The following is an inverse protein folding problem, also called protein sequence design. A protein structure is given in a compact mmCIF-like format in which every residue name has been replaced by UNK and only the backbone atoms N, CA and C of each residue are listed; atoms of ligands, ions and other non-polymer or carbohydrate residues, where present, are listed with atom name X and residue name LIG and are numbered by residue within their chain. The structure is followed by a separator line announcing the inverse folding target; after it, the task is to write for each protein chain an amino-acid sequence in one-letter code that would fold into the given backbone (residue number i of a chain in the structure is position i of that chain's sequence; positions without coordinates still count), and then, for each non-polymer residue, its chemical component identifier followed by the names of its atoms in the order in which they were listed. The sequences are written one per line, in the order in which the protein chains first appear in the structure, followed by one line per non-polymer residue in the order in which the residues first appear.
data_IF_180472333679
#
_entry.id   IF_180472333679
#
_cell.length_a   1.000
_cell.length_b   1.000
_cell.length_c   1.000
_cell.angle_alpha   90.00
_cell.angle_beta   90.00
_cell.angle_gamma   90.00
#
_symmetry.space_group_name_H-M   'P 1'
#
loop_
_entity.id
_entity.type
_entity.pdbx_description
1 polymer ?
#
# COMPACT_ATOMS: atom_id res chain seq x y z
N UNK A 1 40.09 6.44 11.25
CA UNK A 1 39.13 7.22 10.57
C UNK A 1 38.09 6.90 9.92
N UNK A 2 38.94 6.20 8.63
CA UNK A 2 38.82 5.94 7.29
C UNK A 2 38.02 4.60 6.86
N UNK A 3 38.14 3.81 7.85
CA UNK A 3 37.61 2.57 7.70
C UNK A 3 36.36 1.98 8.30
N UNK A 4 35.91 2.70 9.04
CA UNK A 4 34.91 2.74 10.32
C UNK A 4 33.79 2.94 9.09
N UNK A 5 33.82 4.23 8.75
CA UNK A 5 32.72 5.02 7.59
C UNK A 5 32.74 4.04 6.29
N UNK A 6 33.52 3.31 6.41
CA UNK A 6 33.36 2.67 5.12
C UNK A 6 32.25 1.43 5.33
N UNK A 7 32.80 0.70 6.26
CA UNK A 7 31.93 -0.70 7.41
C UNK A 7 30.33 -0.45 7.41
N UNK A 8 30.05 1.12 7.87
CA UNK A 8 28.71 0.97 8.12
C UNK A 8 28.20 1.15 6.74
N UNK A 9 28.76 1.88 5.95
CA UNK A 9 28.21 1.95 4.37
C UNK A 9 27.64 0.86 3.76
N UNK A 10 28.42 -0.30 4.16
CA UNK A 10 27.95 -1.89 3.37
C UNK A 10 26.98 -2.60 4.45
N UNK A 11 27.20 -1.89 5.44
CA UNK A 11 25.96 -2.84 6.14
C UNK A 11 24.78 -2.02 6.37
N UNK A 12 25.07 -1.13 5.91
CA UNK A 12 23.79 -0.30 5.61
C UNK A 12 23.12 -1.04 4.36
N UNK A 13 23.47 -1.23 3.42
CA UNK A 13 23.21 -2.25 2.42
C UNK A 13 22.42 -3.32 2.95
N UNK A 14 23.12 -4.11 3.91
CA UNK A 14 22.45 -4.70 4.21
C UNK A 14 20.88 -4.91 4.70
N UNK A 15 21.01 -4.05 5.59
CA UNK A 15 19.80 -3.56 6.53
C UNK A 15 18.58 -2.71 5.35
N UNK A 16 19.22 -2.75 3.47
CA UNK A 16 18.12 -2.43 2.77
C UNK A 16 17.93 -3.38 2.57
N UNK A 17 18.57 -4.31 2.46
CA UNK A 17 18.30 -5.69 1.68
C UNK A 17 17.24 -7.03 2.83
N UNK A 18 17.14 -6.67 4.25
CA UNK A 18 16.36 -7.24 5.15
C UNK A 18 15.54 -6.50 5.09
N UNK A 19 15.18 -4.74 4.64
CA UNK A 19 13.74 -4.16 4.93
C UNK A 19 13.22 -4.83 3.61
N UNK A 20 13.83 -4.47 2.36
CA UNK A 20 13.22 -4.78 1.40
C UNK A 20 12.52 -6.72 1.23
N UNK A 21 13.09 -7.69 1.77
CA UNK A 21 12.41 -8.89 2.74
C UNK A 21 11.49 -8.54 3.15
N UNK A 22 11.67 -8.21 4.25
CA UNK A 22 10.64 -7.59 4.87
C UNK A 22 9.23 -6.81 4.89
N UNK A 23 9.42 -5.91 3.28
CA UNK A 23 8.21 -5.54 2.86
C UNK A 23 8.18 -6.54 1.59
N UNK A 24 8.49 -7.42 1.35
CA UNK A 24 8.40 -8.37 0.57
C UNK A 24 7.04 -9.44 0.77
N UNK A 25 7.72 -9.79 2.28
CA UNK A 25 6.21 -10.85 3.03
C UNK A 25 5.66 -10.56 3.75
N UNK A 26 6.00 -9.39 4.67
CA UNK A 26 4.81 -8.80 5.25
C UNK A 26 3.79 -7.84 4.27
N UNK A 27 4.05 -7.10 3.28
CA UNK A 27 3.03 -6.31 2.56
C UNK A 27 2.15 -7.58 1.71
N UNK A 28 2.83 -8.67 1.21
CA UNK A 28 2.52 -9.45 -0.29
C UNK A 28 1.91 -10.76 0.61
N UNK A 29 1.92 -11.08 2.10
CA UNK A 29 1.22 -12.31 2.76
C UNK A 29 0.24 -11.25 3.74
N UNK A 30 0.41 -10.04 3.99
CA UNK A 30 -0.96 -9.18 4.89
C UNK A 30 -1.91 -8.43 3.88
N UNK A 31 -2.04 -8.11 2.34
CA UNK A 31 -2.52 -7.20 1.85
C UNK A 31 -1.82 -7.59 0.07
N UNK A 32 -1.24 -7.59 -0.12
CA UNK A 32 -1.21 -7.57 -1.56
C UNK A 32 -1.45 -8.84 -2.14
N UNK A 33 -0.41 -10.20 -1.76
CA UNK A 33 -0.84 -11.02 -2.36
C UNK A 33 -2.22 -11.98 -1.70
N UNK A 34 -2.42 -11.68 -0.61
CA UNK A 34 -3.78 -12.31 -0.23
C UNK A 34 -5.05 -12.68 -0.90
N UNK A 35 -5.00 -11.77 -1.96
CA UNK A 35 -6.40 -11.68 -2.61
C UNK A 35 -6.45 -12.92 -3.61
N UNK A 36 -5.93 -13.88 -3.95
CA UNK A 36 -5.43 -15.35 -4.56
C UNK A 36 -6.19 -16.03 -3.56
N UNK A 37 -6.56 -16.01 -2.00
CA UNK A 37 -7.17 -17.28 -1.40
C UNK A 37 -8.95 -16.51 -1.27
N UNK A 38 -8.94 -15.53 -1.60
CA UNK A 38 -10.35 -14.63 -1.44
C UNK A 38 -11.99 -15.76 -1.67
N UNK A 39 -11.57 -15.84 -2.92
CA UNK A 39 -12.58 -17.14 -3.59
C UNK A 39 -12.65 -18.27 -2.67
N UNK A 40 -11.53 -19.35 -2.77
CA UNK A 40 -11.78 -20.16 -1.80
C UNK A 40 -12.28 -20.16 -0.36
N UNK A 41 -11.64 -19.04 0.00
CA UNK A 41 -12.02 -18.87 1.99
C UNK A 41 -13.94 -18.28 1.31
N UNK A 42 -13.96 -17.49 0.61
CA UNK A 42 -15.50 -17.22 0.23
C UNK A 42 -16.80 -17.99 0.17
N UNK A 43 -15.96 -19.06 -1.02
CA UNK A 43 -16.60 -20.58 -1.36
C UNK A 43 -16.80 -21.63 0.39
N UNK A 44 -15.97 -21.47 0.95
CA UNK A 44 -16.20 -22.32 2.04
C UNK A 44 -17.09 -22.05 2.95
N UNK A 45 -17.28 -20.76 3.33
CA UNK A 45 -17.82 -19.97 4.30
C UNK A 45 -19.23 -20.21 3.74
N UNK A 46 -19.75 -19.80 2.44
CA UNK A 46 -21.00 -19.87 2.13
C UNK A 46 -21.08 -21.28 2.12
N UNK A 47 -20.31 -22.32 1.86
CA UNK A 47 -20.76 -23.51 1.79
C UNK A 47 -21.14 -24.25 2.94
N UNK A 48 -20.39 -24.04 4.30
CA UNK A 48 -20.98 -24.14 5.84
C UNK A 48 -21.96 -23.59 6.18
N UNK A 49 -22.27 -22.35 5.59
CA UNK A 49 -23.68 -21.53 6.24
C UNK A 49 -23.01 -20.32 7.03
N UNK A 50 -21.84 -20.44 7.52
CA UNK A 50 -21.06 -19.37 8.02
C UNK A 50 -21.34 -18.05 7.66
N UNK A 51 -21.29 -17.83 6.22
CA UNK A 51 -21.30 -16.29 5.78
C UNK A 51 -22.85 -16.54 4.75
N UNK A 52 -24.04 -15.84 5.07
CA UNK A 52 -24.55 -15.60 4.07
C UNK A 52 -24.64 -14.68 2.62
N UNK A 53 -25.27 -15.54 1.58
CA UNK A 53 -24.36 -15.66 0.39
C UNK A 53 -24.88 -14.04 -0.44
N UNK A 54 -25.91 -13.39 0.56
CA UNK A 54 -25.96 -11.56 -0.34
C UNK A 54 -24.90 -10.80 1.19
N UNK A 55 -24.26 -11.55 1.71
CA UNK A 55 -22.86 -10.60 2.18
C UNK A 55 -21.38 -11.40 1.94
N UNK A 56 -21.09 -11.84 1.05
CA UNK A 56 -19.89 -12.94 0.82
C UNK A 56 -18.92 -11.91 0.34
N UNK A 57 -19.34 -11.24 -0.96
CA UNK A 57 -18.38 -9.79 -0.92
C UNK A 57 -17.97 -9.10 0.16
N UNK A 58 -18.78 -8.50 0.69
CA UNK A 58 -18.68 -8.01 1.94
C UNK A 58 -17.86 -8.58 3.34
N UNK A 59 -17.83 -9.70 3.50
CA UNK A 59 -17.37 -10.48 4.03
C UNK A 59 -15.77 -10.22 3.93
N UNK A 60 -15.34 -10.77 2.43
CA UNK A 60 -13.95 -10.47 2.58
C UNK A 60 -13.28 -8.93 2.22
N UNK A 61 -14.14 -8.21 1.97
CA UNK A 61 -14.20 -6.66 1.89
C UNK A 61 -13.56 -5.95 3.56
N UNK A 62 -14.90 -6.42 4.51
CA UNK A 62 -14.11 -6.37 6.10
C UNK A 62 -13.28 -6.39 6.27
N UNK A 63 -12.58 -7.95 5.97
CA UNK A 63 -11.36 -8.32 6.21
C UNK A 63 -10.06 -7.48 6.00
N UNK A 64 -9.99 -7.21 4.34
CA UNK A 64 -9.28 -6.24 3.96
C UNK A 64 -9.15 -5.25 4.83
N UNK A 65 -10.29 -4.45 4.71
CA UNK A 65 -10.56 -3.23 5.66
C UNK A 65 -9.96 -3.13 6.85
N UNK A 66 -10.45 -4.11 7.53
CA UNK A 66 -9.78 -4.18 8.79
C UNK A 66 -8.35 -4.09 9.10
N UNK A 67 -7.49 -5.26 8.16
CA UNK A 67 -6.17 -5.36 7.98
C UNK A 67 -5.42 -3.62 7.97
N UNK A 68 -6.30 -3.10 6.27
CA UNK A 68 -5.54 -2.05 6.22
C UNK A 68 -5.91 -0.74 7.32
N UNK A 69 -6.73 -0.27 7.99
CA UNK A 69 -7.16 0.30 8.84
C UNK A 69 -6.61 0.32 9.83
N UNK A 70 -6.29 -1.28 11.05
CA UNK A 70 -5.37 -1.29 12.23
C UNK A 70 -3.80 -1.29 11.35
N UNK A 71 -2.98 -1.54 10.39
CA UNK A 71 -2.02 -1.00 9.72
C UNK A 71 -1.73 0.73 9.74
N UNK A 72 -2.52 1.11 9.40
CA UNK A 72 -2.61 2.87 9.75
C UNK A 72 -2.10 3.35 10.79
N UNK A 73 -2.80 2.61 11.93
CA UNK A 73 -3.49 3.23 13.58
C UNK A 73 -2.38 2.32 14.13
N UNK A 74 -1.58 1.26 13.91
CA UNK A 74 -0.62 0.73 14.53
C UNK A 74 0.73 1.34 13.95
N UNK A 75 0.52 1.70 12.67
CA UNK A 75 1.74 2.74 12.31
C UNK A 75 2.04 3.74 13.23
N UNK A 76 0.81 4.77 13.64
CA UNK A 76 1.21 5.75 14.57
C UNK A 76 1.37 5.23 15.76
N UNK A 77 0.85 4.46 16.20
CA UNK A 77 1.17 3.70 17.58
C UNK A 77 2.75 3.46 17.66
N UNK A 78 3.33 2.55 16.76
CA UNK A 78 4.91 2.27 16.40
C UNK A 78 5.59 3.69 17.09
N UNK A 79 5.28 4.61 16.04
CA UNK A 79 6.40 5.83 15.97
C UNK A 79 6.30 6.08 17.55
N UNK A 80 4.94 5.77 18.61
CA UNK A 80 5.40 6.44 19.93
C UNK A 80 6.06 4.98 20.94
N UNK A 81 5.90 3.92 20.00
CA UNK A 81 6.67 3.13 21.08
C UNK A 81 7.71 2.80 20.31
N UNK A 82 8.72 3.18 19.34
CA UNK A 82 9.88 3.02 19.01
C UNK A 82 11.21 3.43 19.98
N UNK A 83 10.78 4.58 19.96
CA UNK A 83 11.59 5.68 21.56
C UNK A 83 11.36 4.25 22.62
N UNK A 84 10.37 4.08 23.07
CA UNK A 84 10.66 3.12 24.31
C UNK A 84 11.50 1.29 24.61
N UNK A 85 10.97 0.77 23.36
CA UNK A 85 10.85 -0.02 23.29
C UNK A 85 12.16 -0.70 22.30
N UNK A 86 13.07 0.40 21.11
CA UNK A 86 13.77 0.14 20.62
C UNK A 86 12.87 -0.64 19.07
N UNK A 87 13.67 -0.38 18.02
CA UNK A 87 12.56 -0.64 16.32
C UNK A 87 12.85 -2.52 16.51
N UNK A 88 14.19 -2.79 16.35
CA UNK A 88 14.00 -4.20 16.47
C UNK A 88 13.25 -4.79 17.14
N UNK A 89 12.88 -5.01 18.74
CA UNK A 89 11.68 -5.28 19.20
C UNK A 89 10.73 -5.78 18.62
N UNK A 90 10.02 -4.38 17.94
CA UNK A 90 9.18 -4.16 17.76
C UNK A 90 8.43 -4.28 16.46
N UNK A 91 9.37 -4.67 15.48
CA UNK A 91 9.79 -5.64 14.16
C UNK A 91 9.34 -7.10 14.49
N UNK A 92 10.34 -7.21 15.40
CA UNK A 92 10.07 -8.84 16.21
C UNK A 92 8.70 -9.45 16.89
N UNK A 93 8.33 -8.16 17.11
CA UNK A 93 6.44 -8.25 17.33
C UNK A 93 5.48 -8.20 16.37
N UNK A 94 6.08 -7.59 15.66
CA UNK A 94 5.24 -7.33 14.35
C UNK A 94 5.26 -8.55 13.47
N UNK A 95 6.61 -9.20 13.50
CA UNK A 95 6.31 -10.74 12.80
C UNK A 95 5.82 -11.71 13.29
N UNK A 96 5.90 -11.86 15.06
CA UNK A 96 5.16 -12.75 15.41
C UNK A 96 3.41 -12.58 15.60
N UNK A 97 2.78 -10.69 15.27
CA UNK A 97 1.94 -11.27 15.12
C UNK A 97 0.99 -11.39 13.85
N UNK A 98 2.04 -11.29 12.35
CA UNK A 98 2.02 -11.61 11.42
C UNK A 98 1.86 -13.09 11.00
N UNK A 99 2.90 -13.70 11.46
CA UNK A 99 3.14 -15.34 11.51
C UNK A 99 2.00 -16.17 12.27
N UNK A 100 1.75 -15.99 13.15
CA UNK A 100 0.68 -16.12 14.21
C UNK A 100 -0.58 -15.96 13.54
N UNK A 101 -1.09 -14.77 12.76
CA UNK A 101 -2.20 -14.33 11.95
C UNK A 101 -3.00 -15.06 10.84
N UNK A 102 -1.22 -15.28 10.21
CA UNK A 102 -0.97 -16.56 9.16
C UNK A 102 -1.68 -17.68 9.35
N UNK A 103 -1.29 -18.05 10.35
CA UNK A 103 -1.64 -19.59 11.09
C UNK A 103 -2.86 -19.94 11.66
N UNK A 104 -3.62 -18.63 12.08
CA UNK A 104 -4.35 -18.45 12.70
C UNK A 104 -5.89 -18.66 11.31
N UNK A 105 -5.57 -17.57 10.80
CA UNK A 105 -6.39 -18.07 9.43
C UNK A 105 -6.62 -19.04 8.34
N UNK A 106 -5.10 -19.97 8.33
CA UNK A 106 -5.35 -21.45 7.84
C UNK A 106 -6.21 -22.22 8.13
N UNK A 107 -6.21 -22.48 9.77
CA UNK A 107 -7.48 -23.06 10.83
C UNK A 107 -8.77 -22.58 10.90
N UNK A 108 -8.87 -21.15 10.42
CA UNK A 108 -10.04 -20.56 10.81
C UNK A 108 -10.83 -21.25 10.23
N UNK A 109 -12.31 -21.78 11.16
CA UNK A 109 -13.22 -22.07 10.68
C UNK A 109 -14.46 -21.55 11.01
N UNK A 110 -14.25 -20.15 11.86
CA UNK A 110 -15.16 -19.33 12.05
C UNK A 110 -14.92 -17.93 11.40
N UNK A 111 -16.26 -17.23 11.12
CA UNK A 111 -16.34 -15.52 11.06
C UNK A 111 -14.75 -14.67 11.53
N UNK A 112 -15.19 -15.21 13.35
CA UNK A 112 -14.35 -14.26 14.39
C UNK A 112 -12.93 -14.82 14.04
N UNK A 113 -12.35 -16.06 13.52
CA UNK A 113 -11.56 -16.21 13.38
C UNK A 113 -10.26 -15.85 12.42
N UNK A 114 -11.65 -15.47 10.99
CA UNK A 114 -10.95 -14.98 10.08
C UNK A 114 -10.52 -13.10 10.29
N UNK A 115 -11.65 -12.84 11.32
CA UNK A 115 -11.77 -10.92 11.69
C UNK A 115 -10.36 -11.22 12.94
N UNK A 116 -10.09 -12.32 13.72
CA UNK A 116 -8.93 -12.16 14.51
C UNK A 116 -7.47 -12.42 13.78
N UNK A 117 -7.47 -12.82 12.48
CA UNK A 117 -6.45 -13.10 12.14
C UNK A 117 -5.80 -11.68 11.13
N UNK A 118 -7.10 -11.37 10.67
CA UNK A 118 -6.72 -9.98 9.82
C UNK A 118 -6.31 -8.85 10.53
N UNK A 119 -7.24 -8.59 11.92
CA UNK A 119 -6.56 -7.84 12.98
C UNK A 119 -5.20 -8.06 13.23
N UNK A 120 -4.72 -9.38 13.49
CA UNK A 120 -2.94 -9.13 13.67
C UNK A 120 -2.12 -9.14 12.56
N UNK A 121 -2.87 -9.32 10.98
CA UNK A 121 -1.96 -9.31 10.27
C UNK A 121 -1.81 -7.23 10.22
N UNK A 122 -3.18 -6.75 10.51
CA UNK A 122 -2.89 -5.70 10.57
C UNK A 122 -1.98 -4.79 11.90
N UNK A 123 -1.50 -5.01 12.94
CA UNK A 123 -1.52 -4.98 13.96
C UNK A 123 0.37 -4.99 13.68
N UNK A 124 0.51 -6.83 12.55
CA UNK A 124 1.84 -6.66 12.08
C UNK A 124 2.51 -5.78 11.06
N UNK A 125 2.05 -5.01 10.18
CA UNK A 125 2.20 -4.53 9.19
C UNK A 125 2.31 -2.71 10.20
N UNK A 126 1.71 -2.26 10.92
CA UNK A 126 2.30 -1.45 12.17
C UNK A 126 3.42 -1.24 12.26
N UNK A 127 4.24 -2.74 12.69
CA UNK A 127 5.26 -2.80 13.20
C UNK A 127 6.74 -3.49 12.06
N UNK A 128 6.26 -4.13 11.36
CA UNK A 128 6.91 -4.50 10.35
C UNK A 128 7.30 -4.35 9.08
N UNK A 129 5.73 -3.06 8.80
CA UNK A 129 5.57 -3.09 7.30
C UNK A 129 6.16 -1.50 6.97
N UNK A 130 5.94 -0.82 5.52
CA UNK A 130 6.53 0.28 5.41
C UNK A 130 7.05 1.04 6.59
N UNK A 131 6.52 1.77 7.40
CA UNK A 131 6.65 2.70 8.49
C UNK A 131 7.80 2.71 9.04
N UNK A 132 8.24 1.21 9.70
CA UNK A 132 9.24 1.02 10.58
C UNK A 132 10.52 0.67 9.99
N UNK A 133 10.83 0.13 8.68
CA UNK A 133 11.39 -0.16 7.46
C UNK A 133 12.15 1.30 7.09
N UNK A 134 11.13 2.15 7.04
CA UNK A 134 11.37 3.93 6.18
C UNK A 134 12.45 4.20 7.86
N UNK A 135 11.60 4.26 8.88
CA UNK A 135 12.70 5.10 10.02
C UNK A 135 14.05 3.99 10.02
N UNK A 136 14.35 2.42 9.92
CA UNK A 136 14.93 1.97 10.00
C UNK A 136 16.03 2.37 9.32
N UNK A 137 16.16 1.91 7.66
CA UNK A 137 16.64 2.52 6.62
C UNK A 137 17.01 4.24 6.84
N UNK A 138 16.49 5.40 7.04
CA UNK A 138 16.41 6.93 7.71
C UNK A 138 18.11 6.61 8.81
N UNK A 139 17.65 5.61 9.91
CA UNK A 139 18.82 5.47 10.93
C UNK A 139 20.20 5.10 10.22
N UNK A 140 20.16 4.67 8.90
CA UNK A 140 21.35 3.89 8.37
C UNK A 140 22.25 5.01 7.35
N UNK A 141 21.16 5.51 6.46
CA UNK A 141 21.60 6.55 5.30
C UNK A 141 21.17 7.97 5.30
N UNK A 142 22.27 8.82 5.64
CA UNK A 142 21.96 10.46 5.38
C UNK A 142 22.05 10.69 4.05
N UNK A 143 23.19 11.05 3.10
CA UNK A 143 23.33 11.68 1.67
C UNK A 143 22.43 10.90 1.07
N UNK A 144 22.33 9.15 0.84
CA UNK A 144 21.98 8.27 0.22
C UNK A 144 20.80 7.43 0.52
N UNK A 145 20.03 8.32 1.14
CA UNK A 145 18.39 7.79 1.74
C UNK A 145 17.34 7.51 0.71
N UNK A 146 17.58 8.87 -0.11
CA UNK A 146 16.39 8.38 -1.16
C UNK A 146 16.39 7.41 -2.42
N UNK A 147 17.55 6.76 -2.14
CA UNK A 147 17.81 5.34 -3.23
C UNK A 147 17.89 4.39 -2.36
N UNK A 148 18.56 4.20 -1.11
CA UNK A 148 18.58 3.15 -0.42
C UNK A 148 16.20 2.67 -0.12
N UNK A 149 15.77 3.51 0.33
CA UNK A 149 14.19 3.66 0.58
C UNK A 149 13.71 3.29 -0.51
N UNK A 150 14.08 4.08 -1.56
CA UNK A 150 13.92 3.40 -3.31
C UNK A 150 13.76 1.99 -3.32
N UNK A 151 14.74 1.66 -3.09
CA UNK A 151 15.12 0.52 -3.34
C UNK A 151 14.50 -0.84 -2.19
N UNK A 152 14.82 -0.39 -1.01
CA UNK A 152 13.75 -1.01 0.01
C UNK A 152 12.21 -1.36 -0.50
N UNK A 153 11.84 -0.03 -0.92
CA UNK A 153 10.12 0.12 -1.00
C UNK A 153 9.89 -1.17 -2.52
N UNK A 154 10.51 -0.97 -3.06
CA UNK A 154 10.14 -1.54 -4.06
C UNK A 154 9.90 -3.32 -3.23
N UNK A 155 10.07 -3.84 -2.95
CA UNK A 155 9.88 -4.59 -1.94
C UNK A 155 8.07 -5.48 -1.82
N UNK A 156 7.52 -3.73 -1.41
CA UNK A 156 6.08 -4.15 -1.81
C UNK A 156 5.53 -4.15 -2.40
N UNK A 157 5.77 -3.98 -3.69
CA UNK A 157 5.25 -4.31 -4.92
C UNK A 157 5.61 -5.87 -5.54
N UNK A 158 7.18 -6.17 -5.64
CA UNK A 158 7.44 -7.68 -5.64
C UNK A 158 6.80 -8.28 -4.59
N UNK A 159 6.51 -8.45 -3.53
CA UNK A 159 5.61 -8.90 -2.80
C UNK A 159 3.95 -9.76 -3.46
N UNK A 160 3.55 -8.22 -4.07
CA UNK A 160 2.18 -8.58 -4.81
C UNK A 160 2.55 -9.27 -5.91
N UNK A 161 3.49 -9.42 -6.29
CA UNK A 161 4.25 -10.25 -7.81
C UNK A 161 4.22 -11.81 -7.12
N UNK A 162 5.65 -12.38 -6.12
CA UNK A 162 6.12 -12.92 -5.77
C UNK A 162 5.22 -13.79 -5.25
N UNK A 163 4.25 -13.89 -4.37
CA UNK A 163 3.34 -14.44 -2.98
C UNK A 163 2.05 -14.71 -4.10
N UNK A 164 1.10 -14.55 -5.47
CA UNK A 164 -0.14 -14.86 -5.53
C UNK A 164 0.98 -15.86 -6.62
N UNK A 165 2.02 -15.81 -7.25
CA UNK A 165 2.82 -16.93 -7.86
C UNK A 165 3.28 -17.74 -7.11
N UNK A 166 3.30 -17.99 -6.09
CA UNK A 166 3.62 -19.04 -5.22
C UNK A 166 2.62 -19.72 -4.91
N UNK A 167 1.68 -18.93 -4.36
CA UNK A 167 0.28 -19.66 -3.51
C UNK A 167 -0.70 -20.07 -4.39
N UNK A 168 -0.52 -19.44 -5.79
CA UNK A 168 -1.45 -20.18 -6.23
C UNK A 168 -1.73 -21.75 -7.29
N UNK A 169 0.03 -21.74 -7.35
CA UNK A 169 0.05 -23.04 -7.37
C UNK A 169 -0.46 -24.30 -6.15
N UNK A 170 0.02 -23.79 -5.21
CA UNK A 170 -0.06 -24.29 -4.15
C UNK A 170 -1.55 -24.66 -3.08
N UNK A 171 -2.37 -23.39 -3.41
CA UNK A 171 -3.70 -23.38 -3.35
C UNK A 171 -4.27 -24.69 -4.38
N UNK A 172 -4.33 -24.69 -5.52
CA UNK A 172 -4.56 -25.56 -6.64
C UNK A 172 -4.29 -26.94 -6.29
N UNK A 173 -2.96 -27.31 -5.15
CA UNK A 173 -2.73 -28.72 -4.94
C UNK A 173 -3.00 -29.43 -4.08
N UNK A 174 -2.70 -28.53 -2.83
CA UNK A 174 -2.97 -28.40 -1.48
C UNK A 174 -4.55 -27.84 -0.54
N UNK A 175 -5.26 -27.01 -1.41
CA UNK A 175 -6.15 -26.44 -0.93
C UNK A 175 -5.22 -25.63 -0.21
N UNK A 176 -6.60 -23.89 0.30
CA UNK A 176 -6.02 -22.82 0.43
C UNK A 176 -5.42 -22.83 1.88
N UNK A 177 -5.97 -23.71 3.01
CA UNK A 177 -5.48 -23.70 4.15
C UNK A 177 -4.30 -23.96 4.30
N UNK A 178 -3.79 -25.58 3.39
CA UNK A 178 -2.35 -25.74 3.75
C UNK A 178 -1.52 -25.15 2.94
N UNK A 179 -1.85 -24.13 1.65
CA UNK A 179 -1.25 -23.29 1.19
C UNK A 179 -0.83 -22.09 1.75
N UNK A 180 -1.83 -21.42 2.38
CA UNK A 180 -1.86 -20.51 3.36
C UNK A 180 -1.22 -20.40 4.89
N UNK A 181 -0.93 -21.90 5.25
CA UNK A 181 0.42 -22.51 6.05
C UNK A 181 1.69 -22.11 5.63
N UNK A 182 1.39 -22.94 4.45
CA UNK A 182 2.86 -23.27 3.94
C UNK A 182 3.85 -21.75 3.59
N UNK A 183 2.97 -21.37 3.11
CA UNK A 183 3.46 -19.32 2.61
C UNK A 183 3.67 -19.00 4.06
N UNK A 184 2.89 -18.93 5.38
CA UNK A 184 3.43 -18.12 6.59
C UNK A 184 4.20 -19.34 7.16
N UNK A 185 5.34 -20.00 6.58
CA UNK A 185 6.71 -20.57 6.69
C UNK A 185 7.35 -19.75 6.98
N UNK A 186 7.47 -18.58 5.16
CA UNK A 186 8.06 -17.27 4.83
C UNK A 186 8.46 -16.69 6.69
N UNK A 187 7.56 -15.99 6.85
CA UNK A 187 7.62 -15.78 8.19
C UNK A 187 8.67 -15.41 9.13
N UNK A 188 8.93 -17.32 9.94
CA UNK A 188 9.11 -17.85 11.05
C UNK A 188 10.47 -18.54 10.46
N UNK A 189 10.75 -18.74 9.43
CA UNK A 189 11.87 -19.40 8.45
C UNK A 189 12.60 -17.96 7.83
N UNK A 190 12.26 -17.35 7.63
CA UNK A 190 12.79 -16.32 7.00
C UNK A 190 13.20 -14.64 7.28
N UNK A 191 11.81 -14.25 7.30
CA UNK A 191 11.64 -12.78 8.21
C UNK A 191 12.03 -12.60 9.08
N UNK A 192 11.60 -13.80 10.63
CA UNK A 192 11.60 -13.56 11.81
C UNK A 192 13.38 -13.63 12.00
N UNK A 193 13.91 -14.67 11.45
CA UNK A 193 15.44 -14.88 11.65
C UNK A 193 15.84 -13.45 11.42
N UNK A 194 15.65 -12.93 9.97
CA UNK A 194 16.58 -12.26 8.98
C UNK A 194 16.90 -10.55 10.14
N UNK A 195 15.35 -9.97 10.59
CA UNK A 195 15.29 -9.17 11.79
C UNK A 195 15.98 -9.59 13.35
N UNK A 196 16.03 -10.77 13.53
CA UNK A 196 16.95 -11.30 14.91
C UNK A 196 18.31 -10.70 14.51
N UNK A 197 19.04 -11.24 13.41
CA UNK A 197 19.99 -11.81 13.68
C UNK A 197 20.82 -10.55 12.59
N UNK A 198 20.19 -9.83 11.69
CA UNK A 198 20.31 -8.82 10.81
C UNK A 198 19.95 -7.46 11.31
N UNK A 199 18.88 -7.25 12.04
CA UNK A 199 18.66 -5.55 12.36
C UNK A 199 19.44 -4.90 13.49
N UNK A 200 20.65 -4.15 13.38
CA UNK A 200 20.87 -3.18 14.31
C UNK A 200 19.88 -2.32 14.52
N UNK A 201 19.78 -1.72 15.56
CA UNK A 201 19.27 -0.77 16.33
C UNK A 201 20.65 0.25 16.23
N UNK A 202 20.68 1.09 15.36
CA UNK A 202 21.92 2.04 15.13
C UNK A 202 21.37 3.43 15.55
N UNK A 203 21.66 3.50 17.13
CA UNK A 203 21.23 5.19 17.49
C UNK A 203 22.23 5.93 16.67
N UNK A 204 22.00 6.65 15.66
CA UNK A 204 22.53 7.82 15.60
C UNK A 204 21.92 8.66 16.44
N UNK A 205 23.20 9.32 17.67
CA UNK A 205 22.99 10.01 19.04
C UNK A 205 22.62 11.60 18.70
N UNK A 206 22.51 12.01 17.08
CA UNK A 206 22.23 13.07 16.28
C UNK A 206 20.89 13.12 15.77
N UNK A 207 19.55 12.85 16.63
CA UNK A 207 18.41 13.26 16.21
C UNK A 207 18.56 15.05 15.97
N UNK A 208 19.55 15.08 15.38
CA UNK A 208 19.54 17.45 14.68
C UNK A 208 18.35 17.42 15.08
N UNK A 209 17.96 18.43 15.60
CA UNK A 209 16.79 19.49 15.30
C UNK A 209 16.60 19.37 13.72
N UNK A 210 15.36 18.82 13.10
CA UNK A 210 14.52 19.14 11.53
C UNK A 210 14.46 20.46 11.85
N UNK A 211 15.62 21.13 12.34
CA UNK A 211 15.94 23.16 12.64
C UNK A 211 16.39 23.25 11.36
N UNK A 212 15.21 24.12 10.35
CA UNK A 212 15.98 25.31 9.59
C UNK A 212 15.60 24.63 7.63
N UNK A 213 14.70 23.57 7.87
CA UNK A 213 14.08 23.35 6.56
C UNK A 213 12.84 24.14 6.67
N UNK A 214 12.48 25.48 5.70
CA UNK A 214 11.38 26.32 5.64
C UNK A 214 10.49 25.22 5.03
N UNK A 215 9.04 25.71 5.73
CA UNK A 215 7.61 25.01 5.19
C UNK A 215 6.54 24.85 6.43
N UNK A 216 5.60 24.42 5.99
CA UNK A 216 4.12 24.90 6.81
C UNK A 216 4.10 23.59 8.53
N UNK A 217 3.80 23.92 9.20
CA UNK A 217 3.54 23.15 10.35
C UNK A 217 2.04 22.61 9.95
N UNK A 218 1.78 21.01 10.42
CA UNK A 218 0.65 20.77 10.24
C UNK A 218 -0.90 21.58 10.17
N UNK A 219 -0.82 22.54 11.27
CA UNK A 219 -1.71 23.31 11.90
C UNK A 219 -1.96 24.78 11.03
N UNK A 220 -1.00 24.82 10.01
CA UNK A 220 -0.95 26.03 9.29
C UNK A 220 -1.18 25.02 7.84
N UNK A 221 -1.00 24.23 7.83
CA UNK A 221 -1.12 23.31 6.43
C UNK A 221 -2.79 22.81 6.11
N UNK A 222 -3.56 22.73 6.91
CA UNK A 222 -5.11 22.60 7.61
C UNK A 222 -5.91 23.81 7.59
N UNK A 223 -4.98 24.51 7.58
CA UNK A 223 -5.72 25.82 6.98
C UNK A 223 -5.68 26.50 5.85
N UNK A 224 -5.45 25.62 4.95
CA UNK A 224 -4.58 25.86 3.79
C UNK A 224 -5.67 25.27 2.60
N UNK A 225 -6.44 25.77 1.73
CA UNK A 225 -7.18 25.07 0.51
C UNK A 225 -6.98 23.89 -0.03
N UNK A 226 -5.87 24.31 -0.22
CA UNK A 226 -4.69 23.30 -1.15
C UNK A 226 -4.12 22.14 -0.53
N UNK A 227 -3.96 22.13 1.05
CA UNK A 227 -4.30 20.90 2.08
C UNK A 227 -5.41 19.82 1.27
N UNK A 228 -6.65 20.84 1.64
CA UNK A 228 -7.68 19.74 1.52
C UNK A 228 -8.26 19.47 0.07
N UNK A 229 -7.77 20.23 -0.99
CA UNK A 229 -7.73 19.42 -2.52
C UNK A 229 -6.96 18.40 -2.79
N UNK A 230 -5.10 18.26 -1.77
CA UNK A 230 -4.27 17.27 -1.98
C UNK A 230 -5.13 15.87 -1.62
N UNK A 231 -5.40 16.23 0.04
CA UNK A 231 -5.78 15.16 0.41
C UNK A 231 -6.94 14.18 -0.21
N UNK A 232 -8.11 14.94 -0.66
CA UNK A 232 -9.00 14.06 -1.52
C UNK A 232 -8.68 14.17 -2.61
N UNK A 233 -7.67 14.38 -3.40
CA UNK A 233 -7.02 13.82 -4.08
C UNK A 233 -6.37 12.38 -3.98
N UNK A 234 -5.86 12.53 -2.51
CA UNK A 234 -4.77 11.24 -2.30
C UNK A 234 -5.95 10.30 -1.61
N UNK A 235 -7.38 10.42 -1.57
CA UNK A 235 -8.46 9.72 -0.95
C UNK A 235 -8.54 9.43 -2.42
N UNK A 236 -9.02 10.02 -3.31
CA UNK A 236 -9.70 8.98 -4.84
C UNK A 236 -8.82 8.31 -5.21
N UNK A 237 -7.52 8.87 -4.94
CA UNK A 237 -5.94 7.62 -5.94
C UNK A 237 -7.05 6.28 -5.12
N UNK A 238 -6.41 6.51 -3.84
CA UNK A 238 -6.45 5.36 -2.84
C UNK A 238 -7.76 4.38 -3.15
N UNK A 239 -8.39 5.06 -3.61
CA UNK A 239 -9.78 4.40 -3.85
C UNK A 239 -9.87 3.18 -4.82
N UNK A 240 -9.49 3.53 -6.08
CA UNK A 240 -9.25 2.74 -7.23
C UNK A 240 -7.97 1.77 -7.33
N UNK A 241 -7.15 2.58 -6.37
CA UNK A 241 -6.01 1.44 -6.45
C UNK A 241 -6.61 0.26 -5.03
N UNK A 242 -7.21 0.51 -3.82
CA UNK A 242 -8.01 -0.63 -2.85
C UNK A 242 -8.16 -1.42 -3.77
N UNK A 243 -9.64 -1.04 -4.69
CA UNK A 243 -10.69 -1.68 -4.86
C UNK A 243 -9.88 -2.95 -6.03
N UNK A 244 -8.74 -2.62 -7.15
CA UNK A 244 -7.85 -2.88 -7.98
C UNK A 244 -7.35 -3.95 -7.41
N UNK A 245 -6.80 -3.50 -6.27
CA UNK A 245 -5.33 -4.41 -5.73
C UNK A 245 -6.22 -5.87 -5.04
N UNK A 246 -7.21 -5.12 -4.34
CA UNK A 246 -8.45 -6.10 -3.16
C UNK A 246 -9.15 -7.14 -3.82
N UNK A 247 -9.89 -6.62 -4.39
CA UNK A 247 -11.40 -7.11 -5.27
C UNK A 247 -11.03 -7.47 -6.78
N UNK A 248 -10.34 -7.26 -7.72
CA UNK A 248 -9.89 -7.37 -9.23
C UNK A 248 -10.16 -9.08 -9.12
N UNK A 249 -8.86 -10.13 -8.55
CA UNK A 249 -9.40 -11.05 -8.90
C UNK A 249 -10.68 -11.87 -8.62
N UNK A 250 -11.32 -11.03 -7.61
CA UNK A 250 -12.76 -11.90 -7.40
C UNK A 250 -13.66 -11.63 -8.71
N UNK A 251 -13.36 -9.98 -8.85
CA UNK A 251 -14.11 -9.66 -10.46
C UNK A 251 -13.48 -10.50 -11.68
N UNK A 252 -12.21 -10.93 -11.94
CA UNK A 252 -11.77 -11.76 -13.05
C UNK A 252 -12.50 -13.32 -12.85
N UNK A 253 -12.56 -14.04 -11.27
CA UNK A 253 -13.04 -14.91 -11.20
C UNK A 253 -14.57 -14.98 -11.25
N UNK A 254 -15.32 -14.11 -11.76
CA UNK A 254 -16.80 -14.09 -11.27
C UNK A 254 -17.54 -14.14 -12.24
N UNK A 255 -18.89 -15.16 -11.96
CA UNK A 255 -19.23 -15.99 -13.36
C UNK A 255 -19.74 -15.42 -14.69
N UNK A 256 -19.71 -13.63 -14.33
CA UNK A 256 -19.68 -12.78 -15.75
C UNK A 256 -17.85 -13.02 -16.71
N UNK A 257 -17.10 -13.08 -16.28
CA UNK A 257 -15.62 -13.43 -16.39
C UNK A 257 -15.21 -14.74 -16.74
N UNK A 258 -15.72 -15.33 -15.48
CA UNK A 258 -14.96 -17.10 -15.47
C UNK A 258 -13.69 -17.67 -15.75
N UNK A 259 -12.45 -16.74 -15.45
CA UNK A 259 -11.31 -16.39 -15.39
C UNK A 259 -10.54 -17.31 -14.53
N UNK A 260 -10.16 -18.64 -14.44
CA UNK A 260 -9.40 -19.47 -13.66
C UNK A 260 -8.46 -18.76 -12.74
N UNK A 261 -8.13 -19.40 -11.49
CA UNK A 261 -7.39 -18.21 -10.57
C UNK A 261 -6.15 -18.08 -10.98
N UNK A 262 -5.44 -19.08 -11.79
CA UNK A 262 -4.24 -19.30 -12.28
C UNK A 262 -4.01 -17.95 -13.04
N UNK A 263 -4.63 -17.65 -14.10
CA UNK A 263 -4.77 -16.67 -15.07
C UNK A 263 -5.24 -15.07 -14.39
N UNK A 264 -6.26 -15.06 -13.60
CA UNK A 264 -6.33 -14.39 -12.43
C UNK A 264 -5.25 -13.58 -11.79
N UNK A 265 -4.63 -14.59 -11.22
CA UNK A 265 -3.43 -14.33 -10.04
C UNK A 265 -2.13 -13.92 -11.27
N UNK A 266 -2.13 -13.98 -12.47
CA UNK A 266 -1.10 -14.16 -13.33
C UNK A 266 -1.60 -12.26 -13.56
N UNK A 267 -2.69 -12.32 -14.11
CA UNK A 267 -3.26 -10.35 -14.25
C UNK A 267 -2.63 -9.98 -12.97
N UNK A 268 -3.32 -10.36 -12.08
CA UNK A 268 -2.87 -9.67 -10.99
C UNK A 268 -1.13 -8.92 -10.75
N UNK A 269 -0.56 -10.12 -10.86
CA UNK A 269 1.18 -10.41 -10.22
C UNK A 269 1.64 -9.29 -11.60
N UNK A 270 1.23 -9.45 -12.67
CA UNK A 270 1.25 -7.96 -14.08
C UNK A 270 0.88 -6.85 -13.67
N UNK A 271 -0.35 -6.26 -12.94
CA UNK A 271 -0.62 -5.27 -11.76
C UNK A 271 0.92 -4.62 -11.06
N UNK A 272 1.06 -5.98 -10.19
CA UNK A 272 2.02 -5.21 -9.20
C UNK A 272 4.07 -5.31 -10.06
N UNK A 273 4.05 -5.67 -11.00
CA UNK A 273 5.18 -5.74 -11.80
C UNK A 273 5.72 -4.61 -12.48
N UNK A 274 4.13 -3.86 -13.02
CA UNK A 274 4.20 -2.85 -14.25
C UNK A 274 4.01 -2.33 -13.08
N UNK A 275 3.78 -1.87 -11.50
CA UNK A 275 3.93 -0.77 -10.92
C UNK A 275 5.03 -0.33 -10.15
N UNK A 276 5.73 -1.28 -10.33
CA UNK A 276 7.82 -1.62 -9.68
C UNK A 276 8.02 -0.12 -10.61
N UNK A 277 7.57 -0.79 -12.44
CA UNK A 277 8.64 0.34 -13.28
C UNK A 277 7.77 1.68 -13.19
N UNK A 278 6.69 1.32 -13.00
CA UNK A 278 5.97 3.12 -12.63
C UNK A 278 6.80 3.56 -12.04
N UNK A 279 6.76 3.44 -10.77
CA UNK A 279 7.43 3.93 -9.60
C UNK A 279 8.54 4.43 -9.71
N UNK A 280 10.00 3.06 -10.19
CA UNK A 280 11.15 3.75 -11.19
C UNK A 280 10.92 4.93 -12.08
N UNK A 281 10.16 4.93 -13.55
CA UNK A 281 10.18 5.95 -14.09
C UNK A 281 10.02 7.03 -13.58
N UNK A 282 8.42 6.79 -12.92
CA UNK A 282 7.92 8.01 -12.47
C UNK A 282 8.30 8.84 -11.94
N UNK A 283 9.06 8.55 -10.69
CA UNK A 283 10.66 8.94 -9.64
C UNK A 283 11.48 9.43 -10.28
N UNK A 284 12.11 9.06 -11.40
CA UNK A 284 12.93 9.31 -12.59
C UNK A 284 13.05 10.64 -12.56
N UNK A 285 11.59 10.43 -13.90
CA UNK A 285 11.34 11.08 -14.67
C UNK A 285 10.53 12.94 -13.76
N UNK A 286 10.26 12.66 -12.80
CA UNK A 286 9.73 13.36 -11.73
C UNK A 286 10.95 14.48 -11.62
N UNK A 287 12.17 13.90 -11.43
CA UNK A 287 13.19 14.93 -11.36
C UNK A 287 13.48 15.46 -12.57
N UNK A 288 13.24 15.65 -13.53
CA UNK A 288 12.97 16.60 -14.88
C UNK A 288 12.14 17.32 -14.83
N UNK A 289 11.18 16.67 -15.10
CA UNK A 289 9.61 17.27 -15.38
C UNK A 289 8.98 17.85 -13.54
N UNK A 290 8.17 18.78 -13.56
CA UNK A 290 7.67 19.02 -12.63
C UNK A 290 6.60 18.01 -11.93
N UNK A 291 6.38 17.58 -10.63
CA UNK A 291 5.86 16.15 -9.66
C UNK A 291 4.25 16.79 -10.29
N UNK A 292 3.64 17.40 -10.21
CA UNK A 292 2.34 17.86 -10.27
C UNK A 292 2.44 17.45 -12.40
N UNK A 293 2.68 17.58 -13.03
CA UNK A 293 2.96 17.28 -14.21
C UNK A 293 2.83 15.66 -14.76
N UNK A 294 3.34 15.68 -13.90
CA UNK A 294 4.30 13.73 -13.83
C UNK A 294 2.57 13.30 -13.29
N UNK A 295 1.80 13.66 -12.02
CA UNK A 295 0.56 13.43 -11.51
C UNK A 295 -0.11 13.49 -12.73
N UNK A 296 -0.37 14.62 -13.41
CA UNK A 296 -1.17 14.78 -14.47
C UNK A 296 -1.75 13.48 -15.33
N UNK A 297 -0.16 13.04 -15.79
CA UNK A 297 0.45 12.19 -16.36
C UNK A 297 -0.49 10.80 -16.24
N UNK A 298 0.06 10.53 -14.96
CA UNK A 298 -0.53 9.29 -14.32
C UNK A 298 -1.55 9.47 -14.00
N UNK A 299 -2.35 10.08 -13.48
CA UNK A 299 -3.81 10.25 -13.78
C UNK A 299 -4.72 9.78 -14.82
N UNK A 300 -4.39 10.47 -15.93
CA UNK A 300 -4.69 10.80 -16.84
C UNK A 300 -4.72 8.82 -17.45
N UNK A 301 -3.55 8.05 -17.53
CA UNK A 301 -3.23 7.16 -17.82
C UNK A 301 -4.05 6.15 -16.74
N UNK A 302 -4.14 6.58 -15.50
CA UNK A 302 -5.07 5.52 -14.65
C UNK A 302 -6.37 5.76 -15.11
N UNK A 303 -7.20 7.12 -15.35
CA UNK A 303 -8.27 7.40 -15.62
C UNK A 303 -9.01 7.00 -17.48
N UNK A 304 -7.85 6.98 -18.33
CA UNK A 304 -7.96 6.47 -19.80
C UNK A 304 -8.17 5.03 -19.96
N UNK A 305 -7.17 4.21 -18.79
CA UNK A 305 -7.50 2.95 -18.96
C UNK A 305 -8.69 1.95 -18.14
N UNK A 306 -9.42 3.08 -17.15
CA UNK A 306 -10.84 2.79 -16.44
C UNK A 306 -11.55 2.21 -17.31
N UNK A 307 -11.60 2.82 -18.97
CA UNK A 307 -12.52 2.94 -19.80
C UNK A 307 -12.83 1.55 -19.91
N UNK A 308 -11.64 0.31 -20.14
CA UNK A 308 -12.13 -0.69 -20.34
C UNK A 308 -12.26 -1.35 -19.31
N UNK A 309 -13.18 -1.12 -18.16
CA UNK A 309 -13.81 -1.87 -17.50
C UNK A 309 -15.09 -1.75 -18.20
N UNK A 310 -16.06 -0.60 -18.58
CA UNK A 310 -16.92 -1.42 -19.48
C UNK A 310 -17.20 -2.24 -20.17
N UNK A 311 -16.33 -2.49 -20.64
CA UNK A 311 -16.60 -4.33 -21.51
C UNK A 311 -15.16 -5.00 -21.04
N UNK A 312 -15.14 -5.30 -19.67
CA UNK A 312 -13.98 -6.07 -19.17
C UNK A 312 -14.23 -7.24 -19.40
N UNK A 313 -13.65 -8.20 -20.02
CA UNK A 313 -13.61 -9.82 -20.25
C UNK A 313 -12.11 -9.83 -20.16
N UNK A 314 -11.89 -11.20 -20.15
CA UNK A 314 -10.67 -12.07 -20.11
C UNK A 314 -9.72 -11.72 -21.59
N UNK A 315 -10.27 -11.30 -22.39
CA UNK A 315 -8.91 -11.17 -23.51
C UNK A 315 -8.79 -9.27 -23.35
N UNK A 316 -9.13 -8.34 -22.78
CA UNK A 316 -9.18 -7.24 -22.55
C UNK A 316 -8.22 -6.67 -21.42
N UNK A 317 -8.57 -7.58 -20.10
CA UNK A 317 -8.03 -7.46 -19.32
C UNK A 317 -6.52 -6.92 -18.71
N UNK A 318 -5.51 -7.33 -19.54
CA UNK A 318 -4.49 -6.62 -19.91
C UNK A 318 -4.44 -5.35 -19.94
N UNK A 319 -5.38 -5.05 -20.78
CA UNK A 319 -5.58 -3.17 -21.35
C UNK A 319 -5.85 -2.35 -20.09
N UNK A 320 -6.12 -2.93 -19.31
CA UNK A 320 -6.60 -2.25 -17.78
C UNK A 320 -5.57 -2.24 -16.89
N UNK A 321 -5.16 -3.81 -16.77
CA UNK A 321 -4.10 -3.74 -15.50
C UNK A 321 -2.80 -2.87 -16.11
N UNK A 322 -2.35 -2.98 -17.17
CA UNK A 322 -0.92 -2.68 -17.30
C UNK A 322 -0.80 -1.04 -16.93
N UNK A 323 -1.85 -0.29 -18.06
CA UNK A 323 -1.46 0.82 -18.43
C UNK A 323 -2.35 1.65 -16.73
N UNK A 324 -3.11 1.16 -16.00
CA UNK A 324 -3.38 1.01 -14.69
C UNK A 324 -2.38 1.00 -13.87
N UNK A 325 -1.72 -0.06 -13.84
CA UNK A 325 -0.57 -0.41 -12.96
C UNK A 325 0.57 0.68 -12.86
N UNK A 326 0.75 0.74 -14.33
CA UNK A 326 1.99 1.89 -14.43
C UNK A 326 1.63 3.40 -13.58
N UNK A 327 0.09 3.87 -13.80
CA UNK A 327 -0.36 5.09 -12.71
C UNK A 327 -0.47 5.09 -11.56
N UNK A 328 -0.98 3.44 -11.07
CA UNK A 328 -0.74 3.21 -9.75
C UNK A 328 0.79 3.41 -9.08
N UNK A 329 1.58 2.84 -9.82
CA UNK A 329 3.06 3.20 -8.86
C UNK A 329 3.49 4.63 -9.77
N UNK A 330 3.25 5.51 -10.25
CA UNK A 330 3.43 6.79 -10.33
C UNK A 330 2.58 7.65 -9.57
N UNK A 331 1.55 7.08 -9.37
CA UNK A 331 0.90 8.54 -8.16
C UNK A 331 1.70 7.78 -6.78
N UNK A 332 1.11 6.57 -6.33
CA UNK A 332 1.79 6.14 -5.41
C UNK A 332 3.20 7.00 -4.88
N UNK A 333 4.33 7.28 -5.57
CA UNK A 333 5.43 8.26 -5.56
C UNK A 333 5.35 9.38 -5.37
N UNK A 334 4.43 9.67 -6.47
CA UNK A 334 4.14 11.48 -6.58
C UNK A 334 3.35 12.30 -5.32
N UNK A 335 2.00 10.89 -4.62
CA UNK A 335 1.67 11.61 -3.19
C UNK A 335 2.84 12.03 -2.04
N UNK A 336 3.58 11.11 -2.46
CA UNK A 336 4.37 11.72 -1.07
C UNK A 336 5.60 13.11 -0.99
N UNK A 337 5.80 13.29 -2.64
CA UNK A 337 6.98 14.18 -3.61
C UNK A 337 5.54 15.43 -3.00
N UNK A 338 4.67 15.43 -3.89
CA UNK A 338 4.15 16.68 -4.11
C UNK A 338 3.81 17.33 -2.59
N UNK A 339 3.27 15.88 -1.84
CA UNK A 339 3.03 16.61 0.01
C UNK A 339 4.29 17.37 0.29
N UNK A 340 5.51 17.16 0.03
CA UNK A 340 6.59 17.99 0.43
C UNK A 340 7.07 19.38 -0.46
N UNK A 341 7.00 18.67 -1.95
CA UNK A 341 6.77 19.96 -3.15
C UNK A 341 5.48 21.24 -2.42
N UNK A 342 4.71 20.75 -1.88
CA UNK A 342 3.72 21.78 -1.20
C UNK A 342 4.27 22.37 0.01
N UNK A 343 4.01 21.71 1.20
CA UNK A 343 4.08 22.08 3.06
C UNK A 343 5.85 22.24 2.96
N UNK A 344 6.44 21.89 2.49
CA UNK A 344 7.94 21.65 2.61
C UNK A 344 8.44 20.84 3.45
N UNK A 345 9.62 20.63 4.21
CA UNK A 345 9.59 19.77 5.76
C UNK A 345 9.76 19.61 6.91
N UNK A 346 8.76 21.19 7.11
CA UNK A 346 8.91 21.56 8.41
C UNK A 346 8.69 20.67 9.72
N UNK A 347 7.35 20.08 9.28
CA UNK A 347 6.42 18.82 10.18
C UNK A 347 6.21 18.17 9.04
N UNK A 348 6.97 17.93 7.99
CA UNK A 348 6.09 16.80 7.02
C UNK A 348 5.83 15.34 7.54
N UNK A 349 6.68 14.72 8.04
CA UNK A 349 5.80 13.64 8.79
C UNK A 349 4.55 13.78 10.01
N UNK A 350 4.07 14.61 10.19
CA UNK A 350 3.16 14.94 10.96
C UNK A 350 1.62 15.23 9.52
N UNK A 351 1.94 15.96 8.86
CA UNK A 351 1.47 16.57 7.43
C UNK A 351 1.02 15.00 6.32
N UNK A 352 2.29 14.06 6.23
CA UNK A 352 2.28 12.96 5.70
C UNK A 352 1.23 12.08 6.19
N UNK A 353 1.23 11.95 7.48
CA UNK A 353 0.95 11.14 8.95
C UNK A 353 -0.43 11.28 8.27
N UNK A 354 -1.28 12.77 8.50
CA UNK A 354 -2.26 12.78 8.32
C UNK A 354 -3.08 12.41 6.96
N UNK A 355 -2.33 13.20 5.60
CA UNK A 355 -2.56 12.64 4.14
C UNK A 355 -2.73 10.99 4.27
N UNK A 356 -2.15 10.41 4.60
CA UNK A 356 -1.94 8.30 4.45
C UNK A 356 -3.22 8.24 5.15
N UNK A 357 -3.89 8.62 6.44
CA UNK A 357 -4.82 8.69 7.29
C UNK A 357 -6.67 8.74 6.24
N UNK A 358 -6.25 9.57 5.15
CA UNK A 358 -7.03 10.73 4.63
C UNK A 358 -7.31 9.72 3.45
N UNK A 359 -6.20 8.73 2.63
CA UNK A 359 -5.70 7.72 1.71
C UNK A 359 -6.28 6.35 2.39
N UNK A 360 -6.45 6.05 3.78
CA UNK A 360 -7.03 4.75 4.27
C UNK A 360 -8.38 4.98 4.29
N UNK A 361 -8.84 6.16 4.71
CA UNK A 361 -10.31 6.28 4.35
C UNK A 361 -11.08 6.62 3.04
N UNK A 362 -10.16 6.58 2.02
CA UNK A 362 -10.50 6.70 0.33
C UNK A 362 -10.08 5.17 0.00
N UNK A 363 -9.85 4.63 0.50
CA UNK A 363 -9.45 3.00 0.50
C UNK A 363 -10.67 2.41 1.11
N UNK A 364 -10.73 2.61 2.05
CA UNK A 364 -12.13 1.82 2.76
C UNK A 364 -13.23 2.27 2.47
N UNK A 365 -13.54 3.41 2.09
CA UNK A 365 -14.89 3.62 1.51
C UNK A 365 -15.26 3.13 -0.07
N UNK A 366 -13.87 2.68 -0.71
CA UNK A 366 -13.81 1.97 -2.06
C UNK A 366 -14.32 0.41 -1.74
N UNK A 367 -13.56 -0.14 -0.80
CA UNK A 367 -13.63 -1.30 0.02
C UNK A 367 -15.02 -1.65 -0.21
N UNK A 368 -15.19 -0.94 0.63
CA UNK A 368 -17.33 -1.16 1.14
C UNK A 368 -18.14 -0.99 0.23
N UNK A 369 -17.86 0.27 -0.58
CA UNK A 369 -19.02 0.35 -1.60
C UNK A 369 -18.60 -0.27 -2.53
N UNK A 370 -17.72 -0.83 -2.90
CA UNK A 370 -17.69 -1.62 -4.62
C UNK A 370 -18.07 -3.72 -3.60
N UNK A 371 -18.15 -3.73 -2.63
CA UNK A 371 -18.25 -5.10 -1.81
C UNK A 371 -19.71 -5.22 -1.84
N UNK A 372 -20.35 -3.90 -1.28
CA UNK A 372 -22.08 -3.86 -0.73
C UNK A 372 -22.68 -4.01 -2.72
N UNK A 373 -22.03 -3.14 -3.08
CA UNK A 373 -23.02 -3.43 -5.00
C UNK A 373 -22.68 -4.25 -5.52
N UNK A 374 -21.68 -5.51 -5.45
CA UNK A 374 -21.55 -6.45 -5.70
C UNK A 374 -22.11 -7.59 -4.98
N UNK A 375 -22.33 -7.75 -3.58
CA UNK A 375 -23.24 -8.40 -3.17
C UNK A 375 -24.52 -8.13 -3.34
N UNK A 376 -24.98 -6.78 -3.66
CA UNK A 376 -26.54 -6.61 -4.13
C UNK A 376 -26.64 -7.22 -5.62
N UNK A 377 -25.50 -6.89 -6.06
CA UNK A 377 -25.49 -7.55 -7.65
C UNK A 377 -25.71 -9.09 -7.68
N UNK A 378 -25.39 -9.86 -6.85
CA UNK A 378 -25.41 -11.87 -6.64
C UNK A 378 -24.03 -12.04 -7.17
N UNK A 379 -22.76 -11.12 -6.62
CA UNK A 379 -21.40 -11.44 -6.82
C UNK A 379 -20.98 -10.39 -8.29
N UNK A 380 -22.10 -9.93 -9.15
CA UNK A 380 -21.50 -9.52 -9.82
C UNK A 380 -20.84 -7.90 -9.64
N UNK A 381 -19.69 -8.13 -10.27
CA UNK A 381 -18.44 -6.90 -9.80
C UNK A 381 -18.82 -5.54 -11.20
N UNK A 382 -19.13 -5.66 -12.39
CA UNK A 382 -19.34 -5.11 -13.25
C UNK A 382 -19.68 -3.57 -13.19
N UNK A 383 -21.05 -3.31 -12.08
CA UNK A 383 -21.26 -2.04 -11.39
C UNK A 383 -20.39 -1.77 -10.69
N UNK A 384 -19.85 -1.76 -9.41
CA UNK A 384 -19.09 -1.57 -9.13
C UNK A 384 -17.85 -1.19 -9.68
N UNK A 385 -17.07 -1.61 -10.00
CA UNK A 385 -15.88 -1.28 -11.19
C UNK A 385 -15.88 -0.33 -12.33
N UNK A 386 -17.49 0.00 -12.53
CA UNK A 386 -17.84 0.98 -13.44
C UNK A 386 -17.48 1.91 -12.68
N UNK A 387 -17.92 2.52 -10.74
CA UNK A 387 -17.02 3.34 -10.28
C UNK A 387 -16.14 4.26 -10.08
N UNK A 388 -15.06 2.91 -10.51
CA UNK A 388 -13.97 3.60 -10.89
C UNK A 388 -13.33 3.98 -11.64
N UNK A 389 -14.50 4.55 -12.69
CA UNK A 389 -14.10 5.52 -13.97
C UNK A 389 -14.32 6.71 -13.43
N UNK A 390 -15.34 6.90 -12.89
CA UNK A 390 -15.67 8.42 -12.18
C UNK A 390 -15.06 8.84 -11.24
N UNK A 391 -14.20 7.94 -10.12
CA UNK A 391 -13.26 8.30 -9.09
C UNK A 391 -12.33 8.13 -9.62
N UNK A 392 -11.48 8.11 -10.96
CA UNK A 392 -10.08 8.10 -11.63
C UNK A 392 -10.89 9.92 -12.39
N UNK A 393 -11.68 10.34 -12.87
CA UNK A 393 -12.27 11.36 -13.49
C UNK A 393 -11.66 12.39 -12.70
N UNK A 394 -12.83 12.26 -11.76
CA UNK A 394 -12.35 13.15 -9.91
C UNK A 394 -10.78 12.97 -9.83
N UNK A 395 -10.09 12.31 -9.56
CA UNK A 395 -8.58 12.25 -9.36
C UNK A 395 -7.92 13.26 -10.49
N UNK A 396 -8.34 12.78 -11.72
CA UNK A 396 -7.40 13.67 -12.64
C UNK A 396 -8.34 15.45 -12.27
N UNK A 397 -9.62 15.66 -12.14
CA UNK A 397 -10.11 16.93 -12.27
C UNK A 397 -8.94 17.68 -10.62
N UNK A 398 -9.17 16.62 -9.24
CA UNK A 398 -8.74 17.04 -8.97
C UNK A 398 -6.94 17.56 -9.04
N UNK A 399 -6.06 16.52 -9.83
CA UNK A 399 -5.26 16.87 -10.13
C UNK A 399 -4.70 18.31 -10.77
N UNK A 400 -5.74 18.07 -11.87
CA UNK A 400 -6.18 19.91 -12.78
C UNK A 400 -5.99 20.72 -11.97
N UNK A 401 -7.13 20.90 -11.13
CA UNK A 401 -6.91 21.70 -9.92
C UNK A 401 -6.09 22.60 -9.55
N UNK A 402 -4.81 21.07 -8.69
CA UNK A 402 -4.23 21.62 -7.99
C UNK A 402 -2.99 22.17 -9.11
N UNK A 403 -2.52 21.94 -9.99
CA UNK A 403 -2.05 22.82 -11.00
C UNK A 403 -2.17 23.70 -11.23
N UNK A 404 -3.50 24.22 -11.45
CA UNK A 404 -3.93 25.53 -11.82
C UNK A 404 -3.65 25.98 -10.66
N UNK A 405 -3.90 25.77 -8.86
CA UNK A 405 -3.65 26.57 -8.38
C UNK A 405 -1.90 26.96 -7.95
N UNK A 406 -1.24 25.99 -8.73
CA UNK A 406 0.17 26.19 -8.67
C UNK A 406 0.84 27.45 -9.55
N UNK A 407 0.07 27.00 -10.94
CA UNK A 407 0.44 28.31 -11.91
C UNK A 407 -0.32 29.19 -11.14
N UNK A 408 -1.09 29.74 -10.49
CA UNK A 408 -1.58 31.05 -9.75
C UNK A 408 -0.60 32.10 -8.82
N UNK A 409 0.18 31.50 -8.18
CA UNK A 409 1.15 31.39 -6.94
C UNK A 409 0.69 31.39 -6.11
N UNK A 410 -0.81 31.29 -5.45
CA UNK A 410 -1.79 31.15 -4.17
C UNK A 410 -0.45 30.47 -3.33
N UNK A 411 0.51 29.31 -3.56
CA UNK A 411 1.06 29.02 -2.71
C UNK A 411 2.35 29.71 -2.07
N UNK A 412 2.57 31.03 -1.89
CA UNK A 412 3.96 31.54 -1.85
C UNK A 412 3.12 32.94 -1.06
N UNK A 413 1.74 33.43 -1.56
CA UNK A 413 1.57 34.84 -1.05
C UNK A 413 1.47 34.73 0.67
N UNK A 414 1.00 34.12 1.20
CA UNK A 414 1.01 33.70 2.63
C UNK A 414 2.90 34.98 3.57
N UNK A 415 3.44 34.30 2.86
CA UNK A 415 5.03 34.72 3.25
C UNK A 415 5.71 35.90 3.47
N UNK A 416 4.75 36.72 2.43
CA UNK A 416 5.46 38.43 2.27
C UNK A 416 5.05 39.04 3.22
N UNK A 417 3.11 38.60 4.39
CA UNK A 417 2.65 39.68 5.13
C UNK A 417 3.00 39.70 6.26
N UNK A 418 4.12 39.04 6.80
CA UNK A 418 4.96 38.63 7.80
C UNK A 418 5.74 39.49 8.31
N UNK A 419 6.89 40.11 7.68
CA UNK A 419 7.69 41.05 7.79
C UNK A 419 7.72 42.84 7.68
N UNK A 420 7.31 43.06 8.74
CA UNK A 420 7.66 44.93 8.64
C UNK A 420 6.96 45.13 10.31
#
# INVERSE_FOLDING_TARGET
MSSESSRDSSYGWVIVAVSMVALIISNGLATLGIPVFYKAIQTEFLTSGAVPANQAQTFIANGANLTFLLSGVFSLVGGWMIPRFGLKRLMIFGCICLGAGLVIHSQATTVAAVYLSRFLMGVSLGFVGVTPNVVLISNWFRESRGTALGVALTGTSIGGVIIPLISTPLILAYGWRNAMFAVSLSVWLILLPAIIFLVRDNETPDASPQAKHGGFTLAEALRTPIFWIFALCAALVFYPIFVTTQQFILYLQSPRIGMPLQTASGVQSILFAVSVGGKFAVGFLSDRFTSIRMMLACSFVMFASAFVLLSLNADNALLFIVPFGFGYGGTFVLLQRLASDYFGMKDYGRILGTIVMIEIAGAFVGGTITSRLADAAGGDYAQPFRIVIGVTAGVLACTILLNLMNKTGHLFRGRESGGS
#
